data_IF_478870489069
#
_entry.id   IF_478870489069
#
_cell.length_a   1.000
_cell.length_b   1.000
_cell.length_c   1.000
_cell.angle_alpha   90.00
_cell.angle_beta   90.00
_cell.angle_gamma   90.00
#
_symmetry.space_group_name_H-M   'P 1'
#
loop_
_entity.id
_entity.type
_entity.pdbx_description
1 polymer ?
#
# COMPACT_ATOMS: atom_id res chain seq x y z
N UNK A 1 -13.77 -0.76 16.93
CA UNK A 1 -12.21 -0.78 17.95
C UNK A 1 -11.66 0.31 17.53
N UNK A 2 -11.80 0.77 19.10
CA UNK A 2 -11.19 2.65 18.79
C UNK A 2 -9.57 2.38 18.23
N UNK A 3 -9.16 3.16 17.99
CA UNK A 3 -7.83 3.33 17.63
C UNK A 3 -7.07 2.71 18.64
N UNK A 4 -7.04 4.19 19.74
CA UNK A 4 -6.40 3.62 20.97
C UNK A 4 -6.82 2.18 21.57
N UNK A 5 -7.56 1.54 21.46
CA UNK A 5 -7.93 -0.18 22.34
C UNK A 5 -6.86 -0.93 21.37
N UNK A 6 -6.79 -0.28 19.50
CA UNK A 6 -5.43 -1.20 19.16
C UNK A 6 -4.90 -1.31 19.48
N UNK A 7 -3.93 0.26 19.37
CA UNK A 7 -2.60 0.36 20.15
C UNK A 7 -2.37 -0.37 21.40
N UNK A 8 -3.32 -0.24 22.42
CA UNK A 8 -3.06 -0.68 23.63
C UNK A 8 -2.40 -1.97 23.63
N UNK A 9 -3.40 -3.14 22.77
CA UNK A 9 -2.88 -4.49 22.96
C UNK A 9 -1.67 -4.58 21.86
N UNK A 10 -1.18 -3.67 21.08
CA UNK A 10 0.44 -3.66 20.50
C UNK A 10 1.10 -3.37 21.60
N UNK A 11 0.80 -2.85 22.38
CA UNK A 11 2.14 -1.79 22.84
C UNK A 11 2.69 -3.47 23.91
N UNK A 12 3.84 -3.43 23.62
CA UNK A 12 5.03 -4.20 24.15
C UNK A 12 5.20 -5.58 23.60
N UNK A 13 4.37 -5.56 22.01
CA UNK A 13 5.24 -6.58 21.24
C UNK A 13 5.78 -6.36 20.75
N UNK A 14 6.84 -7.90 20.20
CA UNK A 14 7.78 -7.38 19.72
C UNK A 14 8.10 -7.05 18.47
N UNK A 15 8.74 -6.22 17.74
CA UNK A 15 8.82 -5.46 16.29
C UNK A 15 9.63 -6.71 15.22
N UNK A 16 10.01 -7.69 16.09
CA UNK A 16 10.12 -8.79 14.76
C UNK A 16 9.07 -9.66 14.73
N UNK A 17 9.01 -10.00 13.66
CA UNK A 17 7.61 -10.46 13.21
C UNK A 17 8.25 -12.34 12.35
N UNK A 18 8.78 -13.33 12.83
CA UNK A 18 9.05 -14.15 12.12
C UNK A 18 8.45 -14.86 10.80
N UNK A 19 8.77 -14.65 9.43
CA UNK A 19 8.06 -14.79 8.56
C UNK A 19 6.99 -16.17 8.65
N UNK A 20 5.95 -16.23 7.90
CA UNK A 20 5.17 -17.72 7.60
C UNK A 20 5.07 -17.87 6.28
N UNK A 21 5.64 -18.71 5.74
CA UNK A 21 5.94 -19.87 4.70
C UNK A 21 4.34 -19.55 4.12
N UNK A 22 3.90 -19.11 2.80
CA UNK A 22 3.04 -19.70 2.22
C UNK A 22 3.17 -20.03 0.57
N UNK A 23 2.26 -20.46 -0.28
CA UNK A 23 2.09 -20.94 -1.51
C UNK A 23 1.68 -19.43 -2.26
N UNK A 24 2.57 -20.03 -3.52
CA UNK A 24 1.87 -18.50 -4.26
C UNK A 24 0.57 -17.75 -4.61
N UNK A 25 -0.20 -19.01 -4.23
CA UNK A 25 -1.74 -18.81 -4.27
C UNK A 25 -2.42 -18.47 -3.47
N UNK A 26 -2.10 -18.60 -2.38
CA UNK A 26 -2.48 -17.70 -0.69
C UNK A 26 -2.90 -16.67 -0.59
N UNK A 27 -4.27 -16.11 0.14
CA UNK A 27 -4.65 -14.78 -0.17
C UNK A 27 -4.08 -14.17 1.11
N UNK A 28 -3.46 -12.76 0.51
CA UNK A 28 -3.07 -11.61 0.59
C UNK A 28 -3.74 -10.68 1.22
N UNK A 29 -4.81 -9.93 0.59
CA UNK A 29 -6.30 -9.10 0.34
C UNK A 29 -7.17 -9.27 -0.42
N UNK A 30 -8.37 -8.62 0.02
CA UNK A 30 -9.77 -8.74 -0.94
C UNK A 30 -9.49 -7.15 -1.25
N UNK A 31 -9.97 -7.07 -2.57
CA UNK A 31 -10.65 -5.41 -3.04
C UNK A 31 -11.93 -5.86 -3.02
N UNK A 32 -12.98 -5.05 -2.74
CA UNK A 32 -14.46 -4.76 -3.74
C UNK A 32 -14.24 -3.78 -4.39
N UNK A 33 -15.01 -4.09 -5.53
CA UNK A 33 -15.47 -3.54 -6.44
C UNK A 33 -17.16 -3.40 -6.90
N UNK A 34 -17.28 -2.03 -7.41
CA UNK A 34 -18.77 -2.12 -7.26
C UNK A 34 -19.85 -3.02 -8.29
N UNK A 35 -19.12 -3.74 -9.02
CA UNK A 35 -19.65 -4.75 -9.39
C UNK A 35 -20.58 -3.95 -10.66
N UNK A 36 -21.45 -5.08 -11.75
CA UNK A 36 -22.43 -4.99 -12.67
C UNK A 36 -24.24 -4.83 -12.63
N UNK A 37 -23.85 -6.23 -11.18
CA UNK A 37 -25.08 -6.44 -10.60
C UNK A 37 -25.95 -5.83 -9.58
N UNK A 38 -25.15 -4.47 -8.84
CA UNK A 38 -25.66 -3.78 -7.67
C UNK A 38 -24.62 -4.57 -6.13
N UNK A 39 -24.18 -5.57 -6.58
CA UNK A 39 -23.64 -6.19 -5.34
C UNK A 39 -22.14 -6.06 -5.54
N UNK A 40 -20.96 -5.91 -4.49
CA UNK A 40 -20.35 -5.32 -4.92
C UNK A 40 -19.23 -6.89 -4.75
N UNK A 41 -18.40 -6.80 -5.51
CA UNK A 41 -17.23 -8.34 -6.11
C UNK A 41 -16.11 -8.23 -5.81
N UNK A 42 -16.31 -9.32 -4.80
CA UNK A 42 -14.89 -9.86 -3.93
C UNK A 42 -13.65 -10.29 -5.03
N UNK A 43 -12.95 -9.42 -5.16
CA UNK A 43 -12.06 -9.56 -6.14
C UNK A 43 -10.33 -9.86 -5.24
N UNK A 44 -10.52 -11.88 -4.21
CA UNK A 44 -8.92 -11.99 -3.70
C UNK A 44 -7.99 -11.78 -5.05
N UNK A 45 -6.65 -11.06 -3.89
CA UNK A 45 -5.73 -11.50 -4.24
C UNK A 45 -4.23 -12.25 -3.30
N UNK A 46 -3.91 -12.57 -4.17
CA UNK A 46 -2.78 -13.64 -3.59
C UNK A 46 -1.21 -13.24 -3.55
N UNK A 47 0.04 -13.87 -3.16
CA UNK A 47 1.29 -13.57 -2.81
C UNK A 47 1.57 -13.35 -3.97
N UNK A 48 1.08 -13.48 -5.58
CA UNK A 48 1.93 -13.38 -6.87
C UNK A 48 1.61 -11.50 -7.24
N UNK A 49 0.41 -11.21 -6.55
CA UNK A 49 -0.03 -9.71 -6.82
C UNK A 49 1.28 -8.58 -6.18
N UNK A 50 2.02 -8.86 -5.19
CA UNK A 50 2.60 -7.82 -4.22
C UNK A 50 4.12 -8.34 -5.24
N UNK A 51 4.34 -9.42 -5.59
CA UNK A 51 5.42 -9.37 -6.14
C UNK A 51 5.43 -8.98 -7.47
N UNK A 52 4.37 -8.81 -8.19
CA UNK A 52 4.44 -8.50 -9.61
C UNK A 52 4.25 -6.83 -9.50
N UNK A 53 2.91 -5.79 -8.32
CA UNK A 53 3.02 -5.05 -8.20
C UNK A 53 5.05 -4.37 -8.18
N UNK A 54 6.02 -4.90 -7.59
CA UNK A 54 7.43 -4.48 -7.47
C UNK A 54 7.87 -4.94 -8.92
N UNK A 55 7.75 -5.83 -9.26
CA UNK A 55 8.35 -6.12 -10.66
C UNK A 55 7.94 -5.04 -11.47
N UNK A 56 6.53 -4.67 -11.96
CA UNK A 56 6.03 -3.76 -12.78
C UNK A 56 6.79 -2.73 -12.44
N UNK A 57 6.42 -2.15 -11.36
CA UNK A 57 7.04 -0.27 -10.54
C UNK A 57 8.99 -0.63 -10.98
N UNK A 58 9.18 -1.26 -10.97
CA UNK A 58 10.96 -1.34 -11.08
C UNK A 58 11.52 -1.85 -12.30
N UNK A 59 10.53 -2.14 -12.90
CA UNK A 59 10.82 -2.06 -14.90
C UNK A 59 10.17 -0.75 -15.32
N UNK A 60 9.25 -1.12 -14.97
CA UNK A 60 8.34 0.58 -16.09
C UNK A 60 8.50 2.02 -15.49
N UNK A 61 8.51 2.01 -14.28
CA UNK A 61 8.66 3.46 -13.78
C UNK A 61 10.19 3.82 -12.60
N UNK A 62 11.19 2.34 -12.84
CA UNK A 62 12.56 2.82 -12.81
C UNK A 62 12.59 2.74 -10.69
N UNK A 63 11.69 2.34 -10.21
CA UNK A 63 11.73 2.20 -8.48
C UNK A 63 12.89 1.40 -7.78
N UNK A 64 13.79 2.38 -7.35
CA UNK A 64 15.03 1.95 -6.56
C UNK A 64 14.62 2.27 -5.16
N UNK A 65 15.57 1.21 -4.69
CA UNK A 65 16.00 1.50 -3.05
C UNK A 65 16.19 2.95 -2.61
N UNK A 66 15.81 3.84 -2.08
CA UNK A 66 16.02 5.05 -1.24
C UNK A 66 14.62 5.82 -2.16
N UNK A 67 14.11 5.88 -3.14
CA UNK A 67 13.49 6.56 -3.99
C UNK A 67 12.13 6.93 -2.63
N UNK A 68 11.34 7.85 -3.31
CA UNK A 68 10.59 8.77 -2.96
C UNK A 68 8.70 7.95 -3.29
N UNK A 69 8.45 6.42 -3.14
CA UNK A 69 6.87 6.90 -3.93
C UNK A 69 5.86 7.66 -3.68
N UNK A 70 5.72 8.80 -4.47
CA UNK A 70 4.35 9.82 -3.90
C UNK A 70 3.51 9.55 -5.19
N UNK A 71 2.25 9.23 -4.72
CA UNK A 71 1.02 8.69 -5.62
C UNK A 71 -0.11 8.89 -4.71
N UNK A 72 -1.02 10.03 -4.98
CA UNK A 72 -2.37 10.66 -4.01
C UNK A 72 -3.23 9.63 -4.82
N UNK A 73 -3.43 8.74 -3.49
CA UNK A 73 -4.51 8.37 -3.96
C UNK A 73 -4.50 7.36 -2.35
N UNK A 74 -5.95 6.89 -2.70
CA UNK A 74 -6.73 6.03 -1.19
C UNK A 74 -6.05 4.69 -1.36
N UNK A 75 -5.98 4.08 0.27
CA UNK A 75 -5.37 2.90 0.52
C UNK A 75 -6.94 1.47 -0.07
N UNK A 76 -7.90 2.54 0.04
CA UNK A 76 -9.06 1.54 -0.45
C UNK A 76 -9.38 1.00 -1.69
N UNK A 77 -8.92 2.38 -2.95
CA UNK A 77 -8.48 1.69 -3.89
C UNK A 77 -7.60 0.53 -4.33
N UNK A 78 -7.29 0.63 -5.58
CA UNK A 78 -6.54 -0.82 -6.17
C UNK A 78 -4.93 -0.10 -6.24
N UNK A 79 -5.04 1.17 -6.72
CA UNK A 79 -3.60 1.63 -6.42
C UNK A 79 -3.13 1.73 -5.36
N UNK A 80 -3.65 2.15 -4.17
CA UNK A 80 -3.30 1.97 -2.56
C UNK A 80 -2.39 0.72 -2.29
N UNK A 81 -2.92 -0.25 -2.33
CA UNK A 81 -2.24 -1.60 -2.29
C UNK A 81 -0.93 -1.79 -3.33
N UNK A 82 -1.33 -1.20 -4.89
CA UNK A 82 0.24 -1.49 -5.45
C UNK A 82 1.32 -0.45 -5.18
N UNK A 83 0.65 0.50 -4.69
CA UNK A 83 1.96 1.38 -4.38
C UNK A 83 2.47 1.05 -2.93
N UNK A 84 2.03 0.54 -2.16
CA UNK A 84 2.20 0.13 -1.11
C UNK A 84 3.41 -1.38 -1.30
N UNK A 85 3.20 -1.94 -1.82
CA UNK A 85 3.81 -3.65 -1.82
C UNK A 85 5.01 -2.72 -2.99
N UNK A 86 4.89 -2.04 -4.19
CA UNK A 86 5.91 -1.17 -4.90
C UNK A 86 6.83 -0.75 -4.10
N UNK A 87 6.35 0.31 -3.09
CA UNK A 87 8.03 0.90 -2.01
C UNK A 87 8.38 -0.02 -1.78
N UNK A 88 7.32 -0.79 -0.34
CA UNK A 88 8.42 -2.26 0.23
C UNK A 88 9.37 -2.76 -0.05
N UNK A 89 8.70 -3.78 -1.01
CA UNK A 89 9.87 -4.98 -2.01
C UNK A 89 10.69 -4.44 -2.84
N UNK A 90 10.44 -2.90 -3.20
CA UNK A 90 11.82 -2.44 -3.79
C UNK A 90 12.63 -1.87 -3.17
N UNK A 91 12.35 -1.44 -1.34
CA UNK A 91 13.03 -1.10 -0.55
C UNK A 91 13.20 0.63 -1.03
N UNK A 92 12.07 1.26 -1.47
CA UNK A 92 11.41 2.48 -1.22
C UNK A 92 10.93 3.17 0.02
N UNK A 93 10.61 4.34 0.03
CA UNK A 93 10.12 4.91 0.99
C UNK A 93 8.39 5.23 0.36
N UNK A 94 7.52 4.88 1.22
CA UNK A 94 6.13 5.44 0.77
C UNK A 94 5.52 6.41 1.47
N UNK A 95 5.20 7.45 0.59
CA UNK A 95 4.70 9.22 0.89
C UNK A 95 2.97 9.01 1.48
N UNK A 96 2.79 9.20 2.76
CA UNK A 96 1.47 9.24 2.63
C UNK A 96 1.10 10.50 3.25
N UNK A 97 -0.13 11.14 2.40
CA UNK A 97 -0.72 12.21 2.69
C UNK A 97 -2.00 12.39 3.16
N UNK A 98 -2.22 13.04 3.97
CA UNK A 98 -3.76 12.77 5.05
C UNK A 98 -4.09 14.25 5.02
N UNK A 99 -5.42 14.21 3.74
CA UNK A 99 -6.21 15.14 3.30
C UNK A 99 -6.75 15.58 2.07
N UNK A 100 -6.98 16.54 1.37
CA UNK A 100 -7.62 16.91 0.23
C UNK A 100 -6.39 17.48 -1.05
N UNK A 101 -6.52 16.84 -1.91
CA UNK A 101 -5.57 17.34 -2.83
C UNK A 101 -5.10 18.37 -3.23
N UNK A 102 -7.06 19.18 -3.26
CA UNK A 102 -6.84 20.56 -3.44
C UNK A 102 -6.50 21.80 -2.84
N UNK A 103 -5.82 21.63 -1.74
CA UNK A 103 -5.51 22.71 -0.64
C UNK A 103 -3.66 22.81 -1.19
N UNK A 104 -3.36 24.03 -0.57
CA UNK A 104 -1.82 23.95 -0.22
C UNK A 104 -1.32 23.04 0.39
N UNK A 105 -2.07 22.55 1.33
CA UNK A 105 -1.04 21.58 2.27
C UNK A 105 -0.06 20.38 1.31
N UNK A 106 -1.57 20.09 0.48
CA UNK A 106 -0.78 18.99 -0.83
C UNK A 106 0.58 19.69 -1.60
N UNK A 107 0.33 20.38 -1.67
CA UNK A 107 1.45 21.39 -2.87
C UNK A 107 2.59 21.26 -2.17
N UNK A 108 2.89 21.30 -0.74
CA UNK A 108 4.10 21.86 0.46
C UNK A 108 4.31 20.12 0.49
N UNK A 109 3.35 19.41 0.72
CA UNK A 109 3.83 17.47 0.84
C UNK A 109 4.48 17.09 -0.51
N UNK A 110 4.00 17.54 -1.64
CA UNK A 110 4.18 16.98 -2.95
C UNK A 110 6.19 17.63 -3.21
N UNK A 111 6.26 18.69 -2.69
CA UNK A 111 7.43 20.13 -2.78
C UNK A 111 8.75 18.64 -1.83
N UNK A 112 7.77 18.39 -0.91
CA UNK A 112 8.89 17.45 -0.18
C UNK A 112 9.15 16.20 -0.34
N UNK A 113 8.52 15.30 -0.83
CA UNK A 113 8.55 14.22 -1.73
C UNK A 113 9.19 14.29 -2.94
N UNK A 114 9.78 15.31 -3.44
CA UNK A 114 10.49 15.07 -5.05
C UNK A 114 11.51 16.50 -4.44
N UNK A 115 11.90 16.38 -3.49
CA UNK A 115 13.08 17.73 -3.24
C UNK A 115 14.82 15.92 -2.48
#
# INVERSE_FOLDING_TARGET
MLWNDFLSRAAGRSSIYPPVYQTADALTNILFSSGTTGEPKAIPWTQLSPIRCAADTWAHMDVRPQDVGCWPTNLGWVMGPIILYSCFLNGATLALYQGSPLGRGFCKFVQVCLA
#
